data_IF_450887520431
#
_entry.id   IF_450887520431
#
_cell.length_a   1.000
_cell.length_b   1.000
_cell.length_c   1.000
_cell.angle_alpha   90.00
_cell.angle_beta   90.00
_cell.angle_gamma   90.00
#
_symmetry.space_group_name_H-M   'P 1'
#
loop_
_entity.id
_entity.type
_entity.pdbx_description
1 polymer ?
#
# COMPACT_ATOMS: atom_id res chain seq x y z
N UNK A 1 7.69 1.42 21.22
CA UNK A 1 6.59 0.61 21.63
C UNK A 1 5.18 0.71 21.00
N UNK A 2 4.92 2.11 21.50
CA UNK A 2 3.87 2.92 21.44
C UNK A 2 2.99 3.20 20.25
N UNK A 3 4.43 3.77 19.02
CA UNK A 3 3.94 3.70 17.74
C UNK A 3 3.69 2.19 16.88
N UNK A 4 3.99 1.45 17.30
CA UNK A 4 3.64 -0.23 17.15
C UNK A 4 2.41 -0.71 17.37
N UNK A 5 1.96 -0.51 18.73
CA UNK A 5 0.30 -0.51 18.99
C UNK A 5 -0.53 0.75 18.53
N UNK A 6 -0.09 1.70 18.45
CA UNK A 6 -1.15 2.45 17.25
C UNK A 6 -1.72 2.21 15.82
N UNK A 7 -0.32 1.58 15.65
CA UNK A 7 -0.40 1.01 13.73
C UNK A 7 -1.20 -0.49 13.92
N UNK A 8 -1.16 -1.24 14.78
CA UNK A 8 -1.46 -2.58 14.90
C UNK A 8 -2.96 -2.57 15.50
N UNK A 9 -3.26 -1.46 16.63
CA UNK A 9 -4.56 -1.33 16.47
C UNK A 9 -5.63 -0.49 15.62
N UNK A 10 -5.07 0.34 14.51
CA UNK A 10 -5.66 0.79 13.58
C UNK A 10 -6.03 -0.65 12.48
N UNK A 11 -4.99 -1.09 12.14
CA UNK A 11 -5.16 -2.37 11.20
C UNK A 11 -6.04 -3.04 12.02
N UNK A 12 -5.85 -3.73 13.40
CA UNK A 12 -6.94 -4.79 13.64
C UNK A 12 -8.97 -3.95 13.40
N UNK A 13 -8.28 -2.45 13.97
CA UNK A 13 -9.95 -2.21 13.86
C UNK A 13 -10.56 -2.46 12.05
N UNK A 14 -9.76 -1.77 11.32
CA UNK A 14 -9.59 -1.52 10.05
C UNK A 14 -10.20 -3.58 9.07
N UNK A 15 -9.68 -4.13 9.68
CA UNK A 15 -9.92 -5.69 9.19
C UNK A 15 -11.08 -5.87 9.94
N UNK A 16 -11.39 -5.68 11.52
CA UNK A 16 -12.79 -6.33 12.17
C UNK A 16 -13.91 -5.65 11.31
N UNK A 17 -13.95 -4.15 10.95
CA UNK A 17 -14.59 -3.70 10.16
C UNK A 17 -14.81 -4.41 8.77
N UNK A 18 -14.12 -4.52 7.93
CA UNK A 18 -13.95 -5.05 6.38
C UNK A 18 -14.47 -6.81 6.68
N UNK A 19 -13.64 -7.44 7.71
CA UNK A 19 -14.22 -8.45 7.83
C UNK A 19 -16.05 -9.09 8.31
N UNK A 20 -16.17 -8.13 9.34
CA UNK A 20 -17.69 -8.30 9.64
C UNK A 20 -18.74 -7.81 8.50
N UNK A 21 -18.40 -6.81 7.63
CA UNK A 21 -19.25 -6.29 6.25
C UNK A 21 -19.15 -7.42 5.72
N UNK A 22 -18.36 -8.07 5.45
CA UNK A 22 -17.76 -9.02 4.09
C UNK A 22 -18.93 -10.39 4.48
N UNK A 23 -18.41 -11.19 5.74
CA UNK A 23 -19.76 -12.05 6.44
C UNK A 23 -20.72 -11.72 6.39
N UNK A 24 -21.38 -10.42 6.71
CA UNK A 24 -22.36 -9.63 6.61
C UNK A 24 -23.15 -9.80 5.27
N UNK A 25 -22.33 -9.85 4.12
CA UNK A 25 -22.66 -9.88 2.86
C UNK A 25 -23.27 -11.03 2.24
N UNK A 26 -22.72 -12.74 3.03
CA UNK A 26 -22.95 -13.77 2.86
C UNK A 26 -24.08 -13.63 3.59
N UNK A 27 -23.84 -13.61 4.65
CA UNK A 27 -25.34 -13.56 5.81
C UNK A 27 -26.10 -13.02 5.14
N UNK A 28 -26.36 -11.57 4.66
CA UNK A 28 -27.53 -10.85 3.79
C UNK A 28 -28.32 -11.37 3.01
N UNK A 29 -27.64 -12.20 1.73
CA UNK A 29 -28.07 -13.18 1.09
C UNK A 29 -28.59 -14.42 1.43
N UNK A 30 -27.82 -15.19 2.37
CA UNK A 30 -28.39 -16.38 2.57
C UNK A 30 -29.76 -16.31 3.54
N UNK A 31 -29.91 -15.40 4.54
CA UNK A 31 -31.11 -15.14 5.13
C UNK A 31 -31.89 -14.74 3.83
N UNK A 32 -31.69 -13.99 2.57
CA UNK A 32 -33.08 -13.41 1.67
C UNK A 32 -33.19 -14.48 1.04
N UNK A 33 -32.72 -15.36 1.03
CA UNK A 33 -32.71 -16.64 -0.33
C UNK A 33 -33.24 -18.24 0.61
N UNK A 34 -33.27 -17.58 1.87
CA UNK A 34 -34.01 -19.06 3.02
C UNK A 34 -32.84 -19.45 3.26
N UNK A 35 -31.70 -19.36 3.40
CA UNK A 35 -31.13 -20.21 3.63
C UNK A 35 -30.55 -19.85 5.15
N UNK A 36 -30.20 -21.68 5.77
CA UNK A 36 -29.69 -21.38 7.00
C UNK A 36 -28.68 -21.02 7.22
N UNK A 37 -28.19 -20.17 8.11
CA UNK A 37 -26.60 -19.65 8.66
C UNK A 37 -26.72 -20.30 9.94
N UNK A 38 -25.79 -21.06 10.31
CA UNK A 38 -25.53 -21.78 12.05
C UNK A 38 -25.11 -21.05 12.57
N UNK A 39 -23.78 -20.71 12.33
CA UNK A 39 -22.62 -19.33 13.21
C UNK A 39 -22.29 -18.08 12.05
N UNK A 40 -21.81 -17.27 12.87
CA UNK A 40 -21.41 -15.84 12.03
C UNK A 40 -21.15 -15.49 13.39
N UNK A 41 -19.07 -15.33 13.17
CA UNK A 41 -18.12 -15.22 14.07
C UNK A 41 -17.39 -13.70 13.51
N UNK A 42 -17.37 -13.05 14.05
CA UNK A 42 -16.21 -11.66 13.98
C UNK A 42 -15.02 -12.54 14.38
N UNK A 43 -13.61 -12.85 14.23
CA UNK A 43 -12.46 -13.90 14.42
C UNK A 43 -13.08 -15.20 14.51
N UNK A 44 -11.87 -15.88 14.12
CA UNK A 44 -12.06 -17.55 14.23
C UNK A 44 -11.95 -17.87 15.44
N UNK A 45 -12.56 -18.88 16.13
CA UNK A 45 -12.41 -19.47 17.80
C UNK A 45 -12.17 -20.59 17.65
N UNK A 46 -10.47 -21.29 16.66
CA UNK A 46 -10.80 -21.99 17.52
C UNK A 46 -9.86 -22.72 18.95
N UNK A 47 -10.32 -23.83 19.24
CA UNK A 47 -10.70 -24.27 20.58
C UNK A 47 -11.82 -23.90 21.48
N UNK A 48 -11.73 -21.71 21.90
CA UNK A 48 -12.47 -21.40 22.48
C UNK A 48 -12.67 -19.92 21.41
N UNK A 49 -13.82 -19.40 22.45
CA UNK A 49 -14.72 -18.42 21.91
C UNK A 49 -14.46 -17.85 23.12
N UNK A 50 -14.41 -15.81 22.58
CA UNK A 50 -14.16 -14.92 24.03
C UNK A 50 -15.75 -15.05 24.28
N UNK A 51 -16.71 -14.97 23.52
CA UNK A 51 -18.20 -14.42 23.13
C UNK A 51 -19.13 -15.28 22.53
N UNK A 52 -20.02 -15.94 23.04
CA UNK A 52 -21.32 -16.37 22.28
C UNK A 52 -22.65 -16.26 22.83
N UNK A 53 -23.34 -15.99 22.01
CA UNK A 53 -24.84 -15.44 21.59
C UNK A 53 -25.63 -16.39 21.38
N UNK A 54 -26.68 -16.78 21.34
CA UNK A 54 -27.50 -17.32 20.24
C UNK A 54 -29.76 -16.84 20.56
N UNK A 55 -29.91 -15.99 19.84
CA UNK A 55 -31.33 -15.24 19.65
C UNK A 55 -32.16 -16.80 20.22
N UNK A 56 -32.90 -16.00 21.21
CA UNK A 56 -34.71 -17.53 21.44
C UNK A 56 -35.06 -17.86 19.51
N UNK A 57 -35.03 -17.10 19.25
CA UNK A 57 -35.89 -17.18 17.89
C UNK A 57 -34.79 -17.30 16.53
N UNK A 58 -33.63 -17.70 16.60
CA UNK A 58 -32.88 -17.46 15.73
C UNK A 58 -31.97 -19.17 15.64
N UNK A 59 -31.99 -19.30 14.35
CA UNK A 59 -31.02 -20.70 14.19
C UNK A 59 -29.72 -20.18 13.91
N UNK A 60 -28.98 -19.05 14.45
CA UNK A 60 -28.02 -18.47 13.87
C UNK A 60 -27.38 -18.04 15.37
N UNK A 61 -26.25 -18.58 15.47
CA UNK A 61 -25.02 -18.33 16.94
C UNK A 61 -24.57 -17.57 16.42
N UNK A 62 -24.49 -16.37 17.26
CA UNK A 62 -23.56 -14.81 17.19
C UNK A 62 -22.27 -14.97 18.02
N UNK A 63 -20.59 -14.67 17.56
CA UNK A 63 -19.70 -15.19 18.76
C UNK A 63 -18.23 -13.93 18.02
N UNK A 64 -18.07 -14.21 19.45
CA UNK A 64 -16.78 -13.55 19.19
C UNK A 64 -15.69 -14.39 19.50
N UNK A 65 -14.13 -15.19 18.33
CA UNK A 65 -13.43 -15.73 18.07
C UNK A 65 -12.16 -14.74 18.98
N UNK A 66 -11.13 -15.54 19.51
CA UNK A 66 -9.74 -14.89 19.99
C UNK A 66 -8.69 -14.45 18.87
N UNK A 67 -8.80 -15.20 17.85
CA UNK A 67 -7.89 -14.99 16.86
C UNK A 67 -8.41 -13.94 15.78
N UNK A 68 -8.04 -12.72 15.46
CA UNK A 68 -7.95 -11.66 14.81
C UNK A 68 -7.19 -11.82 13.62
N UNK A 69 -7.42 -12.92 12.86
CA UNK A 69 -7.28 -13.08 11.42
C UNK A 69 -8.23 -13.40 10.55
N UNK A 70 -9.54 -13.11 10.93
CA UNK A 70 -10.42 -12.91 10.05
C UNK A 70 -11.55 -13.27 10.56
N UNK A 71 -13.21 -13.46 9.83
CA UNK A 71 -14.22 -14.21 10.63
C UNK A 71 -14.98 -15.32 9.73
N UNK A 72 -16.19 -15.71 10.37
CA UNK A 72 -16.77 -16.84 9.38
C UNK A 72 -18.59 -16.68 9.71
N UNK A 73 -18.53 -17.24 8.23
CA UNK A 73 -20.17 -17.33 8.14
C UNK A 73 -21.03 -18.71 7.85
N UNK A 74 -20.86 -19.93 8.88
CA UNK A 74 -21.06 -21.04 8.44
C UNK A 74 -22.45 -20.92 7.75
N UNK A 75 -22.79 -21.25 6.42
CA UNK A 75 -23.39 -21.62 5.80
C UNK A 75 -24.14 -22.82 5.80
N UNK A 76 -25.16 -23.19 6.53
CA UNK A 76 -25.45 -24.95 5.96
C UNK A 76 -26.06 -25.72 4.66
N UNK A 77 -25.07 -26.79 4.40
CA UNK A 77 -25.23 -27.57 3.13
C UNK A 77 -24.10 -26.89 2.11
N UNK A 78 -23.09 -26.28 2.55
CA UNK A 78 -21.73 -25.69 1.87
C UNK A 78 -20.55 -26.59 2.61
N UNK A 79 -19.84 -26.29 1.85
CA UNK A 79 -18.33 -26.81 2.38
C UNK A 79 -17.47 -25.73 2.25
N UNK A 80 -17.37 -25.32 3.16
CA UNK A 80 -16.60 -23.39 3.95
C UNK A 80 -15.11 -24.33 4.69
N UNK A 81 -14.00 -23.27 4.84
CA UNK A 81 -13.24 -23.03 5.60
C UNK A 81 -13.28 -23.86 6.85
N UNK A 82 -14.11 -24.70 7.08
CA UNK A 82 -14.18 -25.43 8.23
C UNK A 82 -14.43 -27.07 7.56
N UNK A 83 -14.14 -27.32 6.64
CA UNK A 83 -14.05 -28.94 5.95
C UNK A 83 -15.74 -29.65 6.57
N UNK A 84 -16.74 -29.24 7.35
CA UNK A 84 -17.25 -29.91 7.73
C UNK A 84 -18.39 -30.94 6.71
N UNK A 85 -17.73 -31.80 6.09
CA UNK A 85 -18.26 -32.82 5.03
C UNK A 85 -18.88 -33.42 5.78
N UNK A 86 -19.13 -33.86 6.90
CA UNK A 86 -19.96 -34.83 7.71
C UNK A 86 -21.62 -34.58 7.48
N UNK A 87 -22.32 -33.32 7.28
CA UNK A 87 -23.41 -32.12 6.70
C UNK A 87 -23.62 -33.11 5.38
N UNK A 88 -22.81 -32.86 4.06
CA UNK A 88 -22.86 -32.96 3.39
C UNK A 88 -23.30 -34.89 2.69
N UNK A 89 -22.78 -35.64 3.72
CA UNK A 89 -23.46 -37.24 4.02
C UNK A 89 -24.56 -37.40 3.90
N UNK A 90 -25.35 -36.08 4.34
CA UNK A 90 -26.78 -36.10 5.02
C UNK A 90 -27.75 -36.29 3.72
N UNK A 91 -29.04 -36.43 3.77
CA UNK A 91 -29.99 -35.98 2.20
C UNK A 91 -30.54 -34.61 2.51
N UNK A 92 -30.42 -34.29 1.31
CA UNK A 92 -29.99 -32.37 1.15
C UNK A 92 -31.79 -31.80 2.01
N UNK A 93 -31.77 -30.38 2.33
CA UNK A 93 -32.56 -30.21 3.13
C UNK A 93 -33.22 -28.50 2.62
N UNK A 94 -34.21 -27.63 2.08
CA UNK A 94 -34.93 -26.47 1.80
C UNK A 94 -34.10 -25.69 1.96
N UNK A 95 -33.75 -25.90 3.27
CA UNK A 95 -32.65 -24.44 3.80
C UNK A 95 -31.27 -24.45 3.26
N UNK A 96 -30.99 -25.31 2.95
CA UNK A 96 -29.24 -25.50 2.87
C UNK A 96 -29.07 -24.69 1.41
N UNK A 97 -27.73 -24.67 1.20
CA UNK A 97 -27.16 -23.44 0.30
C UNK A 97 -27.34 -24.45 -0.81
N UNK A 98 -26.99 -25.71 -1.26
CA UNK A 98 -26.97 -26.92 -2.17
C UNK A 98 -28.40 -27.25 -2.67
N UNK A 99 -29.11 -27.05 -2.08
CA UNK A 99 -30.57 -26.87 -2.22
C UNK A 99 -31.36 -26.06 -3.34
N UNK A 100 -30.33 -24.74 -3.37
CA UNK A 100 -30.93 -23.06 -4.00
C UNK A 100 -30.17 -23.60 -5.33
N UNK A 101 -30.96 -22.74 -6.35
CA UNK A 101 -30.73 -22.54 -7.83
C UNK A 101 -29.06 -21.73 -8.28
N UNK A 102 -28.19 -22.36 -9.12
CA UNK A 102 -26.99 -21.81 -9.09
C UNK A 102 -26.56 -19.82 -8.97
N UNK A 103 -28.01 -19.52 -9.59
CA UNK A 103 -28.04 -17.91 -9.09
C UNK A 103 -27.95 -17.15 -7.84
N UNK A 104 -28.68 -17.90 -7.17
CA UNK A 104 -28.88 -17.40 -5.74
C UNK A 104 -27.70 -17.67 -5.14
N UNK A 105 -26.75 -18.87 -4.87
CA UNK A 105 -25.87 -19.12 -4.50
C UNK A 105 -24.47 -18.65 -4.85
N UNK A 106 -24.45 -18.00 -6.24
CA UNK A 106 -23.74 -17.03 -6.86
C UNK A 106 -24.04 -15.22 -6.19
N UNK A 107 -25.29 -15.55 -5.96
CA UNK A 107 -25.52 -13.95 -4.90
C UNK A 107 -24.74 -14.02 -3.52
N UNK A 108 -24.97 -15.10 -3.33
CA UNK A 108 -24.39 -15.53 -1.71
C UNK A 108 -23.07 -15.49 -1.62
N UNK A 109 -22.46 -15.70 -2.81
CA UNK A 109 -21.16 -15.99 -2.75
C UNK A 109 -20.57 -14.48 -3.00
N UNK A 110 -21.09 -14.18 -4.02
CA UNK A 110 -20.70 -12.49 -4.03
C UNK A 110 -20.70 -11.78 -3.21
N UNK A 111 -21.61 -12.03 -2.44
CA UNK A 111 -22.30 -11.13 -1.64
C UNK A 111 -21.01 -10.39 -0.41
N UNK A 112 -20.05 -11.30 0.29
CA UNK A 112 -19.34 -10.78 0.90
C UNK A 112 -18.29 -9.68 0.19
N UNK A 113 -17.88 -9.93 -1.22
CA UNK A 113 -17.23 -9.00 -2.34
C UNK A 113 -17.65 -7.74 -2.58
N UNK A 114 -18.96 -8.02 -3.07
CA UNK A 114 -20.11 -6.69 -3.61
C UNK A 114 -20.17 -6.10 -2.30
N UNK A 115 -20.69 -6.32 -1.07
CA UNK A 115 -20.77 -5.46 0.22
C UNK A 115 -19.09 -4.75 0.93
N UNK A 116 -17.79 -5.27 0.52
CA UNK A 116 -16.55 -4.31 0.36
C UNK A 116 -16.30 -3.62 -0.81
N UNK A 117 -16.52 -4.37 -2.05
CA UNK A 117 -16.32 -2.97 -3.04
C UNK A 117 -17.71 -1.77 -2.91
N UNK A 118 -18.31 -1.98 -2.49
CA UNK A 118 -19.26 -0.69 -2.01
C UNK A 118 -19.17 0.07 -0.98
N UNK A 119 -18.53 -0.67 0.02
CA UNK A 119 -18.25 -0.06 1.10
C UNK A 119 -17.06 1.16 0.75
N UNK A 120 -15.56 0.47 -0.08
CA UNK A 120 -14.45 1.06 -0.46
C UNK A 120 -15.20 2.55 -1.46
N UNK A 121 -16.14 2.27 -2.00
CA UNK A 121 -16.54 3.50 -2.72
C UNK A 121 -16.91 4.82 -2.15
N UNK A 122 -18.11 3.79 -0.68
CA UNK A 122 -18.85 4.61 0.22
C UNK A 122 -18.20 5.55 1.09
N UNK A 123 -16.64 4.59 1.33
CA UNK A 123 -15.72 5.18 2.04
C UNK A 123 -15.08 6.31 1.84
N UNK A 124 -14.53 6.31 0.42
CA UNK A 124 -13.88 7.19 -0.69
C UNK A 124 -14.53 8.38 -0.79
N UNK A 125 -16.45 8.15 -0.68
CA UNK A 125 -17.00 9.33 -0.89
C UNK A 125 -17.19 10.17 0.05
N UNK A 126 -17.07 9.42 1.41
CA UNK A 126 -17.15 10.19 2.44
C UNK A 126 -16.30 10.87 3.09
N UNK A 127 -14.92 10.45 2.50
CA UNK A 127 -13.88 11.33 2.70
C UNK A 127 -14.00 12.55 1.89
N UNK A 128 -13.87 12.52 0.94
CA UNK A 128 -14.33 13.53 -0.41
C UNK A 128 -14.71 14.33 0.39
N UNK A 129 -16.57 14.25 0.98
CA UNK A 129 -17.50 15.13 1.08
C UNK A 129 -16.73 15.61 2.82
N UNK A 130 -16.05 15.27 3.66
CA UNK A 130 -15.31 15.69 4.74
C UNK A 130 -14.56 16.53 4.59
N UNK A 131 -13.37 15.70 4.04
CA UNK A 131 -11.92 16.58 4.22
C UNK A 131 -11.62 17.35 2.58
N UNK A 132 -12.33 16.82 1.28
CA UNK A 132 -11.83 17.62 -0.03
C UNK A 132 -10.94 16.54 -0.67
N UNK A 133 -10.40 17.04 -1.37
CA UNK A 133 -9.30 16.28 -2.16
C UNK A 133 -8.14 17.71 -2.23
N UNK A 134 -7.34 17.39 -1.19
CA UNK A 134 -5.90 18.27 -1.51
C UNK A 134 -4.61 17.76 -2.48
N UNK A 135 -4.03 18.41 -3.30
CA UNK A 135 -3.14 17.92 -4.02
C UNK A 135 -1.92 19.23 -3.89
N UNK A 136 -1.01 18.90 -4.71
CA UNK A 136 -0.21 19.99 -5.62
C UNK A 136 0.15 19.25 -6.63
N UNK A 137 -0.50 20.34 -7.81
CA UNK A 137 -0.23 19.58 -9.24
C UNK A 137 1.27 19.61 -9.39
N UNK A 138 1.45 18.89 -10.48
CA UNK A 138 2.89 18.78 -10.88
C UNK A 138 3.17 19.73 -11.33
N UNK A 139 2.20 20.58 -12.44
CA UNK A 139 2.52 22.11 -12.64
C UNK A 139 3.19 23.26 -12.13
N UNK A 140 2.58 22.59 -10.69
CA UNK A 140 2.47 23.74 -9.46
C UNK A 140 4.17 23.56 -8.67
N UNK A 141 4.37 22.49 -9.27
CA UNK A 141 5.88 22.07 -8.17
C UNK A 141 7.23 23.24 -9.64
N UNK A 142 7.11 23.79 -9.27
CA UNK A 142 8.16 25.20 -9.87
C UNK A 142 9.37 25.10 -9.98
N UNK A 143 9.95 24.07 -8.43
CA UNK A 143 11.35 23.69 -8.50
C UNK A 143 11.85 22.25 -9.40
N UNK A 144 10.88 21.75 -9.99
CA UNK A 144 10.53 20.78 -11.09
C UNK A 144 10.90 19.50 -10.34
N UNK A 145 11.35 18.83 -11.49
CA UNK A 145 12.10 17.03 -10.97
C UNK A 145 13.36 16.92 -10.80
N UNK A 146 13.95 15.70 -10.06
CA UNK A 146 15.26 15.49 -9.80
C UNK A 146 15.01 14.26 -10.72
N UNK A 147 16.74 13.76 -11.17
CA UNK A 147 16.53 12.37 -12.08
C UNK A 147 17.73 11.51 -12.13
N UNK A 148 17.65 10.34 -11.93
CA UNK A 148 18.93 9.90 -11.66
C UNK A 148 19.23 9.52 -13.20
N UNK A 149 20.53 9.18 -13.36
CA UNK A 149 21.27 8.66 -14.50
C UNK A 149 20.60 8.23 -15.90
N UNK A 150 19.87 6.72 -15.57
CA UNK A 150 18.80 6.66 -16.64
C UNK A 150 18.16 7.46 -16.99
N UNK A 151 17.33 8.35 -16.99
CA UNK A 151 16.28 9.11 -16.54
C UNK A 151 16.86 10.14 -17.16
N UNK A 152 18.05 10.56 -17.01
CA UNK A 152 19.09 11.57 -17.78
C UNK A 152 19.11 11.21 -19.43
N UNK A 153 19.55 9.57 -19.50
CA UNK A 153 20.12 8.82 -20.69
C UNK A 153 18.73 8.65 -21.75
N UNK A 154 17.66 9.12 -21.37
CA UNK A 154 16.73 9.36 -21.88
C UNK A 154 16.28 11.02 -21.95
N UNK A 155 16.77 11.78 -21.52
CA UNK A 155 16.89 13.30 -22.31
C UNK A 155 16.12 14.00 -21.08
N UNK A 156 15.75 13.53 -20.05
CA UNK A 156 15.46 14.05 -18.84
C UNK A 156 16.36 15.02 -18.08
N UNK A 157 16.38 16.30 -17.80
CA UNK A 157 17.10 17.01 -16.89
C UNK A 157 16.49 17.56 -15.82
N UNK A 158 17.33 18.30 -14.62
CA UNK A 158 16.63 18.43 -13.29
C UNK A 158 16.15 19.62 -13.80
N UNK A 159 15.14 20.24 -12.78
CA UNK A 159 14.39 21.17 -13.03
C UNK A 159 12.79 20.90 -14.27
N UNK A 160 13.59 19.90 -14.67
CA UNK A 160 12.50 19.50 -15.75
C UNK A 160 10.80 19.59 -14.79
N UNK A 161 9.84 20.41 -15.27
CA UNK A 161 8.40 19.99 -14.55
C UNK A 161 7.39 18.97 -15.55
N UNK A 162 7.44 17.61 -14.79
CA UNK A 162 6.27 16.84 -15.52
C UNK A 162 4.91 17.72 -15.56
N UNK A 163 4.55 17.18 -17.39
CA UNK A 163 3.02 17.52 -17.48
C UNK A 163 2.32 16.39 -17.80
N UNK A 164 2.70 15.62 -18.45
CA UNK A 164 1.79 14.51 -18.88
C UNK A 164 2.36 13.66 -19.81
N UNK A 165 1.53 12.61 -20.24
CA UNK A 165 1.94 11.64 -21.60
C UNK A 165 1.07 12.03 -22.77
N UNK A 166 0.98 10.93 -23.75
CA UNK A 166 -0.10 10.60 -24.49
C UNK A 166 -1.04 10.13 -23.78
N UNK A 167 -1.27 9.56 -22.01
CA UNK A 167 -2.04 9.04 -21.89
C UNK A 167 -3.44 10.41 -21.04
N UNK A 168 -2.52 11.24 -20.98
CA UNK A 168 -3.16 12.26 -20.08
C UNK A 168 -2.28 13.13 -19.23
N UNK A 169 -2.69 14.27 -18.92
CA UNK A 169 -2.19 15.37 -17.88
C UNK A 169 -1.64 14.90 -16.16
N UNK A 170 -0.93 14.35 -15.68
CA UNK A 170 -0.31 13.76 -14.43
C UNK A 170 -0.91 15.11 -13.62
N UNK A 171 -1.79 14.58 -12.80
CA UNK A 171 -2.50 15.84 -11.76
C UNK A 171 -1.59 16.01 -10.43
N UNK A 172 -0.94 15.04 -10.17
CA UNK A 172 -0.38 14.91 -8.68
C UNK A 172 1.46 14.23 -8.93
N UNK A 173 1.98 14.27 -8.34
CA UNK A 173 2.99 13.26 -8.07
C UNK A 173 2.61 11.96 -7.32
N UNK A 174 2.06 10.73 -7.80
CA UNK A 174 2.39 9.73 -7.22
C UNK A 174 2.84 8.39 -8.11
N UNK A 175 2.27 7.50 -7.44
CA UNK A 175 2.82 6.06 -7.91
C UNK A 175 2.05 6.13 -9.26
N UNK A 176 0.84 6.52 -10.12
CA UNK A 176 0.07 6.62 -11.07
C UNK A 176 1.02 7.48 -12.22
N UNK A 177 1.83 8.05 -11.78
CA UNK A 177 2.41 8.97 -12.48
C UNK A 177 3.90 8.02 -13.14
N UNK A 178 4.41 7.49 -12.36
CA UNK A 178 5.14 6.02 -12.21
C UNK A 178 4.56 5.10 -13.78
N UNK A 179 3.81 4.61 -12.95
CA UNK A 179 2.42 3.91 -13.79
C UNK A 179 2.57 4.23 -15.40
N UNK A 180 2.21 5.66 -15.67
CA UNK A 180 1.94 6.33 -17.15
C UNK A 180 3.27 6.37 -17.92
N UNK A 181 4.46 7.04 -16.60
CA UNK A 181 5.89 7.25 -17.43
C UNK A 181 6.13 5.74 -17.93
N UNK A 182 6.19 4.74 -17.17
CA UNK A 182 6.97 3.28 -17.69
C UNK A 182 6.21 2.70 -18.96
N UNK A 183 5.11 2.81 -19.17
CA UNK A 183 4.38 2.94 -20.35
C UNK A 183 4.00 3.55 -21.81
N UNK A 184 4.89 4.30 -21.39
CA UNK A 184 4.16 6.03 -22.67
C UNK A 184 5.35 5.92 -23.38
N UNK A 185 4.94 6.34 -24.62
CA UNK A 185 5.59 6.46 -25.75
C UNK A 185 6.39 7.78 -25.76
N UNK A 186 5.64 9.05 -25.49
CA UNK A 186 6.32 10.28 -24.99
C UNK A 186 6.25 10.62 -23.46
N UNK A 187 6.76 11.75 -23.11
CA UNK A 187 6.70 12.81 -22.14
C UNK A 187 6.14 13.83 -22.26
N UNK A 188 5.33 14.49 -21.92
CA UNK A 188 5.50 15.98 -21.89
C UNK A 188 6.08 16.79 -20.83
N UNK A 189 7.08 17.81 -20.69
CA UNK A 189 7.26 18.70 -19.51
C UNK A 189 7.61 20.12 -20.36
N UNK A 190 7.64 20.91 -18.99
CA UNK A 190 8.32 22.19 -19.17
C UNK A 190 9.52 21.89 -18.78
N UNK A 191 10.76 22.95 -19.58
CA UNK A 191 11.95 22.94 -19.21
C UNK A 191 12.53 24.49 -19.58
N UNK A 192 12.94 25.05 -18.43
CA UNK A 192 13.26 26.61 -18.88
C UNK A 192 11.71 27.67 -19.22
N UNK A 193 10.77 27.36 -18.70
CA UNK A 193 9.98 27.39 -18.64
C UNK A 193 8.73 27.36 -20.57
N UNK A 194 9.80 26.40 -21.36
CA UNK A 194 9.26 26.25 -22.32
C UNK A 194 8.75 25.23 -22.66
N UNK A 195 7.65 25.10 -23.06
CA UNK A 195 6.99 23.68 -23.20
C UNK A 195 7.72 22.53 -24.40
N UNK A 196 8.02 20.77 -24.66
CA UNK A 196 8.79 20.20 -24.59
C UNK A 196 8.28 18.86 -25.13
N UNK A 197 8.58 17.56 -25.66
CA UNK A 197 8.27 16.34 -25.51
C UNK A 197 9.37 15.28 -25.53
N UNK A 198 9.63 14.56 -24.55
CA UNK A 198 10.83 13.73 -24.78
C UNK A 198 10.20 12.56 -24.97
N UNK A 199 11.18 11.64 -26.15
CA UNK A 199 10.36 9.96 -26.72
C UNK A 199 10.83 8.69 -25.76
N UNK A 200 9.93 7.86 -25.13
CA UNK A 200 10.33 7.26 -24.19
C UNK A 200 10.32 5.52 -25.17
N UNK A 201 10.89 4.36 -24.28
CA UNK A 201 10.83 3.46 -25.27
C UNK A 201 9.68 2.64 -24.61
N UNK A 202 8.79 3.04 -23.90
CA UNK A 202 7.55 2.48 -23.69
C UNK A 202 7.00 1.18 -22.90
N UNK A 203 8.31 0.72 -22.26
CA UNK A 203 8.32 -0.84 -21.40
C UNK A 203 9.71 -0.52 -20.58
N UNK A 204 9.68 0.69 -20.14
CA UNK A 204 10.26 1.00 -18.57
C UNK A 204 9.89 -0.13 -16.97
N UNK A 205 11.10 -0.54 -16.62
CA UNK A 205 10.74 -1.09 -15.33
C UNK A 205 10.46 -0.41 -14.59
N UNK A 206 8.95 -0.48 -14.33
CA UNK A 206 8.48 0.67 -13.29
C UNK A 206 8.86 0.35 -11.56
N UNK A 207 9.48 -1.12 -11.69
CA UNK A 207 9.62 -1.58 -10.11
C UNK A 207 11.27 -1.24 -9.83
N UNK A 208 12.04 -1.00 -10.86
CA UNK A 208 13.18 -0.62 -11.04
C UNK A 208 13.19 1.04 -10.91
N UNK A 209 12.17 1.76 -11.29
CA UNK A 209 12.20 3.04 -11.21
C UNK A 209 11.96 3.64 -9.74
N UNK A 210 10.84 3.34 -9.04
CA UNK A 210 10.49 3.47 -7.96
C UNK A 210 12.11 2.79 -6.49
N UNK A 211 11.91 1.97 -7.14
CA UNK A 211 13.59 1.12 -5.86
C UNK A 211 14.79 1.26 -6.26
N UNK A 212 15.34 1.96 -7.07
CA UNK A 212 16.36 2.39 -7.29
C UNK A 212 16.60 3.49 -6.54
N UNK A 213 17.95 3.64 -5.73
CA UNK A 213 18.65 5.06 -5.12
C UNK A 213 19.92 5.52 -6.13
N UNK A 214 19.78 6.80 -6.59
CA UNK A 214 18.26 7.34 -6.47
C UNK A 214 17.33 7.12 -7.48
N UNK A 215 15.71 7.25 -7.21
CA UNK A 215 15.07 6.60 -7.97
C UNK A 215 15.23 7.38 -9.47
N UNK A 216 14.36 6.87 -10.39
CA UNK A 216 13.96 7.26 -11.49
C UNK A 216 13.92 8.63 -11.64
N UNK A 217 12.69 9.09 -10.70
CA UNK A 217 12.20 10.71 -10.88
C UNK A 217 12.16 10.70 -9.59
N UNK A 218 12.48 11.91 -8.87
CA UNK A 218 11.82 12.30 -7.63
C UNK A 218 11.91 14.00 -7.44
N UNK A 219 10.61 14.63 -6.50
CA UNK A 219 10.21 15.71 -6.46
C UNK A 219 12.13 16.71 -5.97
N UNK A 220 12.70 17.76 -7.04
CA UNK A 220 13.43 18.78 -6.61
C UNK A 220 13.55 19.38 -5.63
N UNK A 221 14.60 18.78 -4.36
CA UNK A 221 14.10 19.44 -3.21
C UNK A 221 15.22 20.89 -3.43
N UNK A 222 15.12 21.69 -2.99
CA UNK A 222 16.47 22.81 -2.60
C UNK A 222 17.24 22.26 -0.98
N UNK A 223 18.77 22.70 -1.14
CA UNK A 223 19.54 22.59 -0.23
C UNK A 223 19.69 23.63 0.66
N UNK A 224 18.20 24.20 1.73
CA UNK A 224 18.27 25.33 2.17
C UNK A 224 18.60 24.65 3.49
N UNK A 225 19.22 25.06 4.73
CA UNK A 225 19.01 25.03 6.27
C UNK A 225 18.26 25.98 7.02
N UNK A 226 17.11 25.00 7.48
CA UNK A 226 16.20 26.08 8.07
C UNK A 226 16.44 26.21 9.73
N UNK A 227 16.79 25.08 10.15
CA UNK A 227 17.28 25.24 11.25
C UNK A 227 18.65 24.15 11.55
N UNK A 228 19.42 24.34 12.60
CA UNK A 228 20.36 23.35 12.99
C UNK A 228 19.64 22.93 14.41
N UNK A 229 20.26 21.42 14.21
CA UNK A 229 19.67 20.86 16.02
C UNK A 229 21.25 21.09 16.73
N UNK A 230 20.81 21.02 18.24
CA UNK A 230 22.18 21.33 19.33
C UNK A 230 22.72 19.57 19.54
N UNK A 231 23.58 20.51 19.66
CA UNK A 231 24.89 19.46 19.45
C UNK A 231 25.30 17.97 18.19
N UNK A 232 24.78 18.41 17.02
CA UNK A 232 24.89 17.75 16.30
C UNK A 232 25.62 18.25 15.33
N UNK A 233 26.48 17.44 14.46
CA UNK A 233 27.49 17.72 13.00
C UNK A 233 27.59 18.87 12.56
N UNK A 234 26.48 19.22 12.50
CA UNK A 234 25.97 20.86 11.74
C UNK A 234 26.17 21.44 12.96
N UNK A 235 25.78 21.81 13.84
CA UNK A 235 26.17 22.29 15.10
C UNK A 235 27.76 22.82 15.25
N UNK A 236 28.22 21.72 15.21
CA UNK A 236 29.85 21.54 15.50
C UNK A 236 30.54 22.31 14.55
N UNK A 237 30.35 22.34 13.05
CA UNK A 237 30.59 22.94 12.02
C UNK A 237 30.16 24.27 12.28
N UNK A 238 29.28 25.02 13.17
CA UNK A 238 28.83 26.25 13.09
C UNK A 238 28.01 26.94 12.13
N UNK A 239 26.89 25.37 11.52
CA UNK A 239 26.26 26.14 10.64
C UNK A 239 24.99 26.92 10.96
N UNK A 240 24.24 27.43 10.18
CA UNK A 240 23.13 28.14 10.64
C UNK A 240 22.11 28.66 9.25
N UNK A 241 21.21 28.88 9.76
CA UNK A 241 19.80 29.08 8.49
C UNK A 241 20.95 29.77 7.47
N UNK A 242 20.49 30.44 6.36
CA UNK A 242 21.26 30.70 5.00
C UNK A 242 22.76 30.42 4.86
N UNK A 243 23.44 29.23 5.46
CA UNK A 243 24.55 28.44 4.85
C UNK A 243 24.56 27.74 3.92
N UNK A 244 25.05 27.57 2.77
CA UNK A 244 25.34 26.89 2.09
C UNK A 244 26.04 25.64 2.38
N UNK A 245 25.38 24.30 1.86
CA UNK A 245 26.63 23.22 1.91
C UNK A 245 26.82 22.65 0.72
N UNK A 246 28.02 22.60 -0.38
CA UNK A 246 28.58 22.35 -1.36
C UNK A 246 29.24 21.00 -1.59
N UNK A 247 29.96 20.54 -1.06
CA UNK A 247 29.96 19.50 -1.20
C UNK A 247 30.14 18.51 0.06
N UNK A 248 29.89 16.62 0.12
CA UNK A 248 30.06 15.79 1.40
C UNK A 248 31.15 14.92 0.34
N UNK A 249 32.12 14.92 1.12
CA UNK A 249 33.53 13.41 0.55
C UNK A 249 34.07 14.01 -0.80
N UNK A 250 34.17 15.42 -1.10
CA UNK A 250 34.36 15.39 -2.61
C UNK A 250 33.63 15.41 -3.52
N UNK A 251 32.21 14.84 -2.82
CA UNK A 251 31.00 14.54 -4.01
C UNK A 251 30.24 16.03 -4.12
N UNK A 252 29.84 17.15 -5.27
CA UNK A 252 29.01 18.14 -5.11
C UNK A 252 27.88 17.72 -4.41
N UNK A 253 26.89 18.44 -3.88
CA UNK A 253 25.71 18.70 -3.40
C UNK A 253 25.12 20.06 -3.49
N UNK A 254 23.87 19.86 -4.91
CA UNK A 254 23.07 20.60 -5.44
C UNK A 254 21.85 20.73 -4.87
N UNK A 255 21.38 19.41 -4.47
CA UNK A 255 19.85 19.45 -3.95
C UNK A 255 20.25 19.16 -2.37
N UNK A 256 19.08 18.75 -1.95
CA UNK A 256 18.70 18.30 -0.43
C UNK A 256 18.78 16.54 -0.98
N UNK A 257 18.43 16.17 -2.10
CA UNK A 257 18.09 15.01 -2.76
C UNK A 257 19.96 14.64 -2.68
N UNK A 258 20.74 15.41 -3.48
CA UNK A 258 22.02 14.87 -3.76
C UNK A 258 22.46 14.52 -2.06
N UNK A 259 22.39 15.67 -1.14
CA UNK A 259 23.20 15.44 0.31
C UNK A 259 22.54 14.11 0.49
N UNK A 260 21.37 13.41 0.67
CA UNK A 260 20.42 12.55 1.72
C UNK A 260 21.27 11.45 0.72
N UNK A 261 21.34 11.24 -0.92
CA UNK A 261 22.09 10.08 -1.45
C UNK A 261 23.45 10.09 -0.88
N UNK A 262 24.29 11.38 -0.25
CA UNK A 262 25.95 11.25 -0.03
C UNK A 262 25.68 10.41 1.30
N UNK A 263 24.77 11.32 2.35
CA UNK A 263 24.59 10.93 3.43
C UNK A 263 24.40 8.90 3.77
N UNK A 264 23.61 8.57 2.60
CA UNK A 264 23.04 7.11 2.19
C UNK A 264 24.09 5.84 2.07
N UNK A 265 25.13 6.52 0.93
CA UNK A 265 26.14 6.49 1.37
C UNK A 265 26.86 5.83 1.86
N UNK A 266 27.60 7.01 2.87
CA UNK A 266 28.02 7.07 4.04
C UNK A 266 27.56 5.49 5.28
N UNK A 267 26.35 5.75 5.27
CA UNK A 267 25.30 4.59 5.67
C UNK A 267 26.06 3.10 5.10
N UNK A 268 25.85 2.77 4.20
CA UNK A 268 26.51 1.78 3.49
C UNK A 268 27.90 1.51 3.74
N UNK A 269 28.27 2.60 3.84
CA UNK A 269 30.55 1.95 4.22
C UNK A 269 29.83 1.78 5.64
N UNK A 270 29.30 2.44 6.43
CA UNK A 270 29.25 2.29 7.84
C UNK A 270 28.49 0.53 8.05
N UNK A 271 27.38 0.28 7.00
CA UNK A 271 26.82 -1.33 7.59
C UNK A 271 28.08 -2.08 6.94
N UNK A 272 29.63 -1.77 6.46
CA UNK A 272 30.42 -2.63 5.72
C UNK A 272 31.49 -2.74 6.80
N UNK A 273 31.14 -1.60 7.90
CA UNK A 273 32.25 -1.70 8.90
C UNK A 273 32.42 -2.88 9.96
N UNK A 274 33.42 -3.54 10.24
CA UNK A 274 33.65 -4.45 10.91
C UNK A 274 34.51 -4.52 12.56
N UNK A 275 34.54 -3.28 12.67
CA UNK A 275 36.04 -2.52 13.69
C UNK A 275 34.84 -1.12 14.12
N UNK A 276 34.96 -1.00 15.18
CA UNK A 276 35.02 0.34 15.65
C UNK A 276 36.10 1.98 14.96
N UNK A 277 37.00 1.47 14.71
CA UNK A 277 37.83 2.01 13.81
C UNK A 277 36.83 2.25 12.21
N UNK A 278 36.70 1.42 11.92
CA UNK A 278 36.25 1.45 10.49
C UNK A 278 35.30 2.35 10.65
N UNK A 279 34.22 2.00 11.77
CA UNK A 279 32.70 2.99 11.61
C UNK A 279 33.17 4.32 12.13
N UNK A 280 34.27 4.75 12.64
CA UNK A 280 34.76 6.29 13.17
C UNK A 280 34.94 6.51 11.52
N UNK A 281 36.02 5.46 11.11
CA UNK A 281 36.26 6.60 9.66
C UNK A 281 34.92 6.56 8.68
N UNK A 282 34.17 5.87 8.55
CA UNK A 282 33.09 5.88 7.67
C UNK A 282 32.02 6.63 8.13
N UNK A 283 32.11 7.30 9.50
CA UNK A 283 31.26 8.36 9.93
C UNK A 283 31.58 9.57 10.08
N UNK A 284 33.27 9.58 9.36
CA UNK A 284 34.14 10.92 9.34
C UNK A 284 34.00 11.45 7.92
N UNK A 285 33.10 12.03 7.94
CA UNK A 285 33.07 13.21 6.14
C UNK A 285 33.44 14.52 6.68
N UNK A 286 34.02 15.04 5.08
CA UNK A 286 34.50 16.06 4.99
C UNK A 286 33.55 16.67 3.85
N UNK A 287 33.08 18.07 4.92
CA UNK A 287 31.91 18.36 4.02
C UNK A 287 33.07 20.36 3.97
N UNK A 288 32.40 20.74 2.75
CA UNK A 288 32.14 21.81 2.10
C UNK A 288 31.40 22.80 2.36
N UNK A 289 31.19 23.80 2.73
CA UNK A 289 30.52 24.59 2.95
C UNK A 289 30.46 26.52 3.23
N UNK A 290 29.86 26.87 2.64
CA UNK A 290 29.68 28.40 2.30
C UNK A 290 28.75 29.10 3.03
N UNK A 291 29.21 29.84 4.31
CA UNK A 291 28.68 30.74 4.98
C UNK A 291 27.94 32.46 4.63
N UNK A 292 26.97 32.41 4.72
CA UNK A 292 26.31 33.71 5.01
C UNK A 292 27.39 34.93 4.28
N UNK A 293 28.39 34.74 4.98
CA UNK A 293 29.29 35.61 4.73
C UNK A 293 30.39 36.00 3.30
N UNK A 294 29.91 34.80 2.30
CA UNK A 294 30.69 34.33 1.27
C UNK A 294 32.15 33.58 1.51
N UNK A 295 32.63 33.49 2.64
CA UNK A 295 33.58 32.33 2.66
C UNK A 295 33.49 31.35 2.73
N UNK A 296 33.89 30.05 1.75
CA UNK A 296 34.07 28.86 1.19
C UNK A 296 35.03 28.19 2.49
N UNK A 297 34.73 27.37 3.38
CA UNK A 297 35.27 26.24 4.29
C UNK A 297 35.28 24.85 3.90
N UNK A 298 35.98 24.18 4.38
CA UNK A 298 36.20 22.69 4.36
C UNK A 298 36.53 21.81 5.75
N UNK A 299 36.20 21.41 6.48
CA UNK A 299 36.08 20.81 7.47
C UNK A 299 35.92 19.57 7.62
N UNK A 300 36.40 18.37 8.29
CA UNK A 300 36.13 17.07 8.79
C UNK A 300 34.99 17.42 9.78
N UNK A 301 33.99 16.57 9.80
CA UNK A 301 33.20 16.35 11.32
C UNK A 301 32.85 15.00 11.29
N UNK A 302 32.80 14.28 12.60
CA UNK A 302 32.11 12.80 13.04
C UNK A 302 30.20 13.28 12.58
N UNK A 303 30.07 12.45 11.31
CA UNK A 303 28.63 12.19 11.46
C UNK A 303 27.97 11.67 12.64
N UNK A 304 26.30 11.88 13.25
CA UNK A 304 25.77 10.68 14.16
C UNK A 304 25.22 9.23 13.03
N UNK A 305 25.50 8.60 13.38
CA UNK A 305 24.30 7.38 13.20
C UNK A 305 23.04 6.47 14.22
N UNK A 306 22.21 6.09 13.87
CA UNK A 306 21.42 5.20 14.73
C UNK A 306 21.01 4.07 13.82
N UNK A 307 21.49 2.93 13.87
CA UNK A 307 22.00 1.89 13.31
C UNK A 307 22.97 2.36 11.96
N UNK A 308 21.92 1.76 10.78
CA UNK A 308 22.48 2.44 9.28
C UNK A 308 22.08 3.77 8.95
N UNK A 309 21.15 4.30 9.97
CA UNK A 309 20.55 5.82 9.20
C UNK A 309 21.47 7.16 9.52
N UNK A 310 22.41 7.91 8.83
CA UNK A 310 23.32 8.56 9.51
C UNK A 310 22.49 10.09 8.88
N UNK A 311 22.55 10.23 10.37
CA UNK A 311 22.19 11.96 10.38
C UNK A 311 23.50 13.39 10.49
N UNK A 312 23.16 14.06 9.78
CA UNK A 312 23.69 15.57 10.04
C UNK A 312 23.18 16.96 10.61
N UNK A 313 22.45 16.40 11.13
CA UNK A 313 21.75 17.16 12.03
C UNK A 313 21.42 18.72 11.93
N UNK A 314 20.84 18.91 10.72
CA UNK A 314 19.78 19.91 10.68
C UNK A 314 18.43 19.57 9.71
N UNK A 315 17.53 20.69 10.37
CA UNK A 315 16.88 20.62 9.30
C UNK A 315 16.05 21.59 7.75
N UNK A 316 16.14 20.85 6.59
CA UNK A 316 16.07 21.74 5.44
C UNK A 316 14.59 22.21 5.46
N UNK A 317 14.33 22.80 4.46
CA UNK A 317 13.21 23.58 4.31
C UNK A 317 11.98 22.88 3.70
N UNK A 318 11.06 22.76 4.01
CA UNK A 318 10.03 21.68 3.77
C UNK A 318 9.38 22.25 2.28
N UNK A 319 10.22 22.15 0.97
CA UNK A 319 9.83 22.80 -0.57
C UNK A 319 8.21 22.57 -0.73
N UNK A 320 7.73 21.50 -0.26
CA UNK A 320 6.29 21.49 -0.29
C UNK A 320 5.15 22.32 0.10
N UNK A 321 5.93 23.07 1.35
CA UNK A 321 4.78 24.44 1.90
C UNK A 321 5.37 25.96 0.76
N UNK A 322 6.20 25.52 -0.11
CA UNK A 322 6.28 26.75 -0.95
C UNK A 322 5.42 26.64 -2.33
N UNK A 323 4.73 25.16 -2.66
CA UNK A 323 3.82 25.39 -3.35
C UNK A 323 2.23 24.96 -3.21
N UNK A 324 1.99 25.62 -4.85
CA UNK A 324 0.09 25.79 -4.35
C UNK A 324 -0.62 24.75 -4.60
N UNK A 325 -1.10 24.65 -3.00
CA UNK A 325 -2.04 23.73 -2.64
C UNK A 325 -3.46 23.87 -3.55
N UNK A 326 -3.91 22.58 -4.11
CA UNK A 326 -5.57 23.09 -4.78
C UNK A 326 -6.40 22.44 -3.67
N UNK A 327 -7.07 23.06 -3.21
CA UNK A 327 -8.20 22.26 -2.40
C UNK A 327 -9.44 21.94 -3.03
N UNK A 328 -9.92 20.95 -3.37
CA UNK A 328 -11.69 20.84 -4.39
C UNK A 328 -12.19 20.01 -2.70
N UNK A 329 -13.04 21.00 -2.81
CA UNK A 329 -14.41 20.30 -1.91
C UNK A 329 -15.39 19.80 -2.53
N UNK A 330 -16.25 19.00 -2.42
CA UNK A 330 -17.39 18.35 -2.60
C UNK A 330 -18.53 18.45 -1.77
N UNK A 331 -19.73 18.87 -2.39
CA UNK A 331 -20.80 18.77 -1.72
C UNK A 331 -21.37 17.30 -1.41
N UNK A 332 -22.17 16.98 -0.62
CA UNK A 332 -22.70 15.24 -0.51
C UNK A 332 -22.85 14.57 -1.70
N UNK A 333 -23.78 15.37 -2.43
CA UNK A 333 -23.78 14.38 -4.23
C UNK A 333 -22.96 14.22 -5.04
N UNK A 334 -22.15 15.48 -4.92
CA UNK A 334 -20.82 15.65 -5.51
C UNK A 334 -19.82 14.78 -5.18
N UNK A 335 -19.96 14.52 -3.91
CA UNK A 335 -18.67 13.76 -3.58
C UNK A 335 -18.62 11.74 -4.00
N UNK A 336 -20.04 11.21 -4.38
CA UNK A 336 -20.30 10.30 -4.70
C UNK A 336 -19.79 9.62 -5.91
N UNK A 337 -20.00 10.27 -7.21
CA UNK A 337 -19.41 9.95 -8.60
C UNK A 337 -17.78 10.94 -8.55
N UNK A 338 -17.11 11.10 -7.55
CA UNK A 338 -15.72 11.81 -7.16
C UNK A 338 -15.04 10.83 -6.41
N UNK A 339 -15.49 9.91 -5.64
CA UNK A 339 -15.56 8.75 -4.70
C UNK A 339 -15.03 7.45 -5.76
N UNK A 340 -16.50 7.13 -6.31
CA UNK A 340 -16.43 5.86 -7.27
C UNK A 340 -15.32 6.33 -8.07
N UNK A 341 -15.23 7.36 -8.99
CA UNK A 341 -13.68 7.28 -9.74
C UNK A 341 -12.71 7.44 -8.99
N UNK A 342 -12.50 7.81 -7.83
CA UNK A 342 -11.21 7.53 -7.07
C UNK A 342 -11.35 6.04 -6.58
N UNK A 343 -11.89 5.18 -6.47
CA UNK A 343 -11.81 4.14 -5.91
C UNK A 343 -11.95 3.19 -7.06
N UNK A 344 -12.25 3.37 -8.00
CA UNK A 344 -12.43 2.79 -9.78
C UNK A 344 -10.74 2.88 -9.92
N UNK A 345 -10.08 4.29 -10.15
CA UNK A 345 -8.74 4.25 -10.14
C UNK A 345 -8.05 3.25 -9.53
N UNK A 346 -7.90 3.20 -7.78
CA UNK A 346 -7.67 2.65 -6.95
C UNK A 346 -7.58 1.19 -7.51
N UNK A 347 -8.29 0.66 -7.84
CA UNK A 347 -9.00 -0.46 -8.33
C UNK A 347 -8.28 -0.98 -9.45
N UNK A 348 -8.17 -0.15 -10.61
CA UNK A 348 -7.34 -0.25 -11.66
C UNK A 348 -5.64 -0.22 -11.31
N UNK A 349 -5.50 0.53 -10.78
CA UNK A 349 -3.95 0.61 -10.33
C UNK A 349 -3.49 -0.72 -10.11
N UNK A 350 -3.97 -1.05 -8.62
CA UNK A 350 -4.31 -2.47 -8.09
C UNK A 350 -3.82 -3.81 -9.19
N UNK A 351 -5.00 -3.64 -9.84
CA UNK A 351 -5.13 -4.70 -10.80
C UNK A 351 -3.80 -4.56 -12.15
N UNK A 352 -3.83 -3.52 -12.16
CA UNK A 352 -2.58 -2.89 -13.43
C UNK A 352 -1.21 -3.43 -13.21
N UNK A 353 -1.00 -3.62 -11.51
CA UNK A 353 0.30 -3.97 -10.57
C UNK A 353 0.78 -5.40 -10.37
N UNK A 354 -0.45 -6.11 -10.32
CA UNK A 354 -0.55 -7.08 -10.54
C UNK A 354 0.44 -8.08 -11.24
N UNK A 355 0.75 -7.79 -12.33
CA UNK A 355 1.83 -8.27 -13.33
C UNK A 355 3.07 -8.41 -12.54
N UNK A 356 3.36 -7.78 -11.88
CA UNK A 356 5.07 -7.04 -11.29
C UNK A 356 4.79 -8.45 -9.67
N UNK A 357 3.63 -9.10 -9.17
CA UNK A 357 3.80 -9.65 -8.08
C UNK A 357 4.40 -11.52 -8.37
N UNK A 358 4.61 -11.38 -10.09
CA UNK A 358 5.14 -12.52 -10.87
C UNK A 358 6.82 -12.30 -11.10
N UNK A 359 7.19 -10.88 -11.33
CA UNK A 359 8.51 -11.29 -10.97
C UNK A 359 9.37 -11.21 -9.75
N UNK A 360 10.51 -11.30 -9.74
CA UNK A 360 11.28 -11.71 -8.48
C UNK A 360 11.72 -10.69 -7.68
N UNK A 361 11.56 -9.66 -8.12
CA UNK A 361 12.01 -8.28 -7.56
C UNK A 361 10.30 -8.23 -6.50
N UNK A 362 9.05 -8.69 -7.34
CA UNK A 362 7.95 -8.25 -6.61
C UNK A 362 7.77 -9.54 -5.70
N UNK A 363 8.12 -10.86 -5.73
CA UNK A 363 7.91 -11.70 -4.80
C UNK A 363 8.46 -11.44 -3.73
N UNK A 364 9.66 -10.45 -3.60
CA UNK A 364 10.17 -10.04 -2.59
C UNK A 364 9.61 -9.13 -2.05
N UNK A 365 8.77 -8.24 -2.85
CA UNK A 365 8.27 -7.16 -2.09
C UNK A 365 6.67 -7.53 -1.55
N UNK A 366 6.63 -8.84 -1.56
CA UNK A 366 5.14 -9.38 -0.95
C UNK A 366 5.34 -9.09 0.40
N UNK A 367 4.68 -8.50 1.40
CA UNK A 367 4.17 -8.23 2.52
C UNK A 367 3.28 -8.75 3.28
N UNK A 368 3.57 -9.42 4.41
CA UNK A 368 2.29 -9.43 5.32
C UNK A 368 1.70 -8.99 6.18
N UNK A 369 1.19 -9.18 7.69
CA UNK A 369 0.96 -8.17 8.45
C UNK A 369 1.45 -6.89 8.76
N UNK A 370 2.91 -7.63 9.22
CA UNK A 370 3.86 -6.08 9.47
C UNK A 370 3.76 -5.03 8.59
N UNK A 371 3.87 -5.28 6.71
CA UNK A 371 4.04 -4.51 6.01
C UNK A 371 2.37 -3.99 6.03
N UNK A 372 1.72 -4.68 5.95
CA UNK A 372 -0.16 -3.78 6.12
C UNK A 372 -0.02 -2.79 7.46
N UNK A 373 -0.20 -3.35 8.88
CA UNK A 373 0.67 -2.38 9.32
C UNK A 373 1.25 -1.11 9.23
N UNK A 374 2.61 -1.19 8.79
CA UNK A 374 3.14 -0.35 8.10
C UNK A 374 2.30 0.63 7.57
N UNK A 375 1.59 0.65 6.48
CA UNK A 375 0.90 1.41 5.84
C UNK A 375 0.15 2.28 6.58
N UNK A 376 -0.31 2.19 7.51
CA UNK A 376 -0.92 3.17 8.81
C UNK A 376 -0.04 3.97 9.72
N UNK A 377 -0.90 5.29 10.20
CA UNK A 377 0.60 6.57 10.59
C UNK A 377 0.78 5.79 11.76
N UNK A 378 1.57 6.78 12.52
CA UNK A 378 2.38 6.28 13.40
C UNK A 378 1.51 7.16 14.45
N UNK A 379 0.94 8.27 14.30
CA UNK A 379 -0.06 8.64 15.31
C UNK A 379 -1.31 8.80 14.46
N UNK A 380 -2.54 8.31 15.63
CA UNK A 380 -4.07 8.60 15.12
C UNK A 380 -4.45 9.33 14.69
N UNK A 381 -4.62 9.52 13.10
CA UNK A 381 -5.31 10.55 11.66
C UNK A 381 -6.43 9.90 11.56
N UNK A 382 -7.66 10.23 11.33
CA UNK A 382 -8.99 9.52 10.99
C UNK A 382 -9.18 9.70 9.38
N UNK A 383 -8.39 11.06 8.71
CA UNK A 383 -8.17 11.23 7.34
C UNK A 383 -7.75 9.61 6.80
N UNK A 384 -6.79 9.56 7.26
CA UNK A 384 -5.51 8.43 7.12
C UNK A 384 -5.59 7.18 7.43
N UNK A 385 -6.71 6.78 8.83
CA UNK A 385 -7.29 5.37 8.94
C UNK A 385 -8.57 4.84 7.99
N UNK A 386 -9.10 6.16 7.72
CA UNK A 386 -10.54 5.77 6.12
C UNK A 386 -9.91 5.57 4.56
N UNK A 387 -8.66 6.10 4.71
CA UNK A 387 -8.27 5.96 3.57
C UNK A 387 -7.19 4.38 3.37
N UNK A 388 -6.91 4.51 4.27
CA UNK A 388 -6.18 2.93 4.62
C UNK A 388 -7.69 1.91 4.38
N UNK A 389 -8.39 2.01 5.09
CA UNK A 389 -9.55 1.31 5.71
C UNK A 389 -10.18 1.08 4.02
N UNK A 390 -10.46 2.18 3.59
CA UNK A 390 -11.13 1.85 1.83
C UNK A 390 -10.57 1.07 0.89
N UNK A 391 -8.97 1.19 0.78
CA UNK A 391 -7.95 0.99 0.00
C UNK A 391 -7.76 -0.57 0.36
N UNK A 392 -7.96 -0.94 2.06
CA UNK A 392 -7.85 -2.56 2.14
C UNK A 392 -8.81 -3.32 1.54
N UNK A 393 -10.20 -2.35 1.56
CA UNK A 393 -11.79 -3.11 1.27
C UNK A 393 -11.57 -3.43 -0.17
N UNK A 394 -11.00 -2.81 -1.00
CA UNK A 394 -11.08 -2.98 -2.08
C UNK A 394 -9.75 -4.15 -2.89
N UNK A 395 -8.96 -4.40 -2.01
CA UNK A 395 -7.91 -5.08 -1.92
C UNK A 395 -8.55 -6.29 -1.98
N UNK A 396 -9.47 -6.52 -0.47
CA UNK A 396 -10.19 -7.75 0.16
C UNK A 396 -11.20 -8.17 -0.65
N UNK A 397 -11.87 -7.26 -1.74
CA UNK A 397 -12.80 -7.02 -2.28
C UNK A 397 -12.06 -8.01 -3.80
N UNK A 398 -11.16 -7.80 -3.93
CA UNK A 398 -10.29 -8.31 -5.65
C UNK A 398 -10.11 -9.06 -5.45
N UNK A 399 -9.31 -9.20 -4.08
CA UNK A 399 -8.60 -10.55 -3.39
C UNK A 399 -9.32 -11.82 -3.99
N UNK A 400 -10.81 -11.97 -3.14
CA UNK A 400 -11.90 -12.14 -2.80
C UNK A 400 -12.59 -12.99 -4.52
N UNK A 401 -12.67 -12.28 -5.06
CA UNK A 401 -13.08 -12.30 -6.79
C UNK A 401 -12.33 -13.26 -7.29
N UNK A 402 -10.94 -13.51 -6.93
CA UNK A 402 -9.84 -14.35 -8.07
C UNK A 402 -10.47 -15.75 -7.65
N UNK A 403 -10.48 -16.42 -8.75
CA UNK A 403 -10.58 -17.74 -8.87
C UNK A 403 -9.79 -18.88 -8.57
N UNK A 404 -9.92 -18.58 -7.01
CA UNK A 404 -9.18 -19.39 -6.39
C UNK A 404 -9.32 -20.06 -5.57
N UNK A 405 -9.46 -21.45 -5.17
CA UNK A 405 -10.73 -22.09 -4.98
C UNK A 405 -9.65 -21.93 -3.01
N UNK A 406 -11.02 -21.81 -2.01
CA UNK A 406 -10.38 -21.56 -0.71
C UNK A 406 -11.12 -20.08 -0.61
N UNK A 407 -11.29 -19.12 -1.93
CA UNK A 407 -11.67 -17.81 -1.52
C UNK A 407 -13.12 -17.95 -2.46
N UNK A 408 -13.73 -16.69 -2.31
CA UNK A 408 -15.23 -17.28 -2.50
C UNK A 408 -15.00 -17.10 -4.51
N UNK A 409 -14.57 -16.30 -4.94
CA UNK A 409 -14.07 -16.09 -6.27
C UNK A 409 -13.91 -18.37 -6.62
N UNK A 410 -13.28 -18.47 -6.22
CA UNK A 410 -13.60 -20.22 -6.11
C UNK A 410 -14.88 -20.49 -6.62
N UNK A 411 -15.88 -20.75 -5.51
CA UNK A 411 -17.26 -21.09 -5.76
C UNK A 411 -17.80 -19.60 -6.46
N UNK A 412 -18.03 -18.57 -6.86
CA UNK A 412 -18.00 -18.15 -8.31
C UNK A 412 -18.03 -18.81 -8.83
N UNK A 413 -16.63 -19.00 -9.61
CA UNK A 413 -16.08 -19.72 -10.83
C UNK A 413 -16.91 -20.98 -10.89
N UNK A 414 -16.91 -21.92 -10.12
CA UNK A 414 -17.89 -23.22 -9.99
C UNK A 414 -19.16 -23.13 -10.72
N UNK A 415 -19.97 -22.30 -9.59
CA UNK A 415 -21.01 -21.62 -9.99
C UNK A 415 -21.24 -21.36 -11.02
N UNK A 416 -20.60 -20.24 -12.05
CA UNK A 416 -20.25 -19.72 -13.48
C UNK A 416 -20.43 -20.99 -14.16
N UNK A 417 -19.46 -21.96 -14.00
CA UNK A 417 -19.49 -23.03 -14.94
C UNK A 417 -20.45 -24.01 -15.14
N UNK A 418 -21.40 -24.39 -13.77
CA UNK A 418 -22.43 -24.79 -13.18
C UNK A 418 -23.38 -23.77 -14.35
N UNK A 419 -23.62 -22.93 -13.64
CA UNK A 419 -24.83 -22.06 -14.99
C UNK A 419 -24.52 -21.93 -16.67
N UNK A 420 -23.72 -22.14 -16.83
CA UNK A 420 -23.26 -22.35 -18.47
C UNK A 420 -23.56 -23.68 -18.86
N UNK A 421 -22.65 -24.55 -18.27
CA UNK A 421 -22.79 -26.00 -18.96
C UNK A 421 -23.97 -27.07 -18.27
N UNK A 422 -24.74 -26.26 -17.52
CA UNK A 422 -25.91 -27.18 -16.69
C UNK A 422 -25.04 -28.37 -15.76
N UNK A 423 -24.15 -28.50 -15.53
CA UNK A 423 -23.90 -29.33 -14.88
C UNK A 423 -22.94 -28.88 -13.59
N UNK A 424 -23.12 -29.66 -12.56
CA UNK A 424 -22.53 -29.24 -11.47
C UNK A 424 -21.37 -30.06 -11.27
N UNK A 425 -19.97 -29.13 -10.69
CA UNK A 425 -18.77 -29.86 -10.59
C UNK A 425 -19.68 -31.17 -9.32
N UNK A 426 -18.63 -32.23 -9.51
CA UNK A 426 -18.96 -33.63 -8.32
C UNK A 426 -17.76 -32.58 -7.01
N UNK A 427 -18.82 -33.45 -5.98
CA UNK A 427 -17.87 -32.74 -4.60
C UNK A 427 -16.88 -33.40 -4.03
N UNK A 428 -16.35 -34.30 -4.86
CA UNK A 428 -15.16 -34.84 -4.32
C UNK A 428 -13.93 -34.00 -5.60
N UNK A 429 -14.31 -33.23 -6.43
CA UNK A 429 -13.38 -32.49 -7.23
C UNK A 429 -13.21 -31.14 -6.61
N UNK A 430 -14.60 -30.28 -6.41
CA UNK A 430 -14.39 -29.07 -5.20
C UNK A 430 -13.62 -29.36 -4.30
N UNK A 431 -14.00 -30.28 -3.24
CA UNK A 431 -13.34 -30.66 -1.88
C UNK A 431 -11.39 -30.88 -1.75
N UNK A 432 -11.19 -31.47 -3.24
CA UNK A 432 -9.87 -31.48 -3.48
C UNK A 432 -9.44 -30.16 -4.04
N UNK A 433 -10.00 -28.87 -4.34
CA UNK A 433 -9.30 -27.88 -5.19
C UNK A 433 -10.07 -26.93 -3.89
N UNK A 434 -10.69 -27.08 -3.05
CA UNK A 434 -9.92 -26.49 -1.48
C UNK A 434 -8.84 -26.75 -0.92
N UNK A 435 -8.96 -28.03 -0.67
CA UNK A 435 -7.56 -28.17 -0.17
C UNK A 435 -6.10 -27.61 -0.91
N UNK A 436 -6.06 -27.86 -2.28
CA UNK A 436 -5.66 -27.19 -2.75
C UNK A 436 -4.96 -25.57 -2.76
N UNK A 437 -6.36 -25.23 -3.07
CA UNK A 437 -6.30 -23.66 -2.85
C UNK A 437 -5.73 -23.00 -0.98
N UNK A 438 -6.59 -23.91 -0.40
CA UNK A 438 -5.88 -23.68 0.98
C UNK A 438 -4.70 -23.93 1.42
N UNK A 439 -3.74 -24.65 0.60
CA UNK A 439 -2.44 -24.95 0.66
C UNK A 439 -1.59 -24.12 -0.06
N UNK A 440 -2.38 -23.18 -1.16
CA UNK A 440 -1.27 -21.99 -1.70
C UNK A 440 -1.69 -21.02 -0.84
N UNK A 441 -3.19 -20.82 -0.18
CA UNK A 441 -3.33 -19.81 0.25
C UNK A 441 -1.89 -19.49 1.96
N UNK A 442 -2.14 -20.73 2.46
CA UNK A 442 -1.20 -20.67 4.10
C UNK A 442 0.18 -21.02 3.05
N UNK A 443 0.54 -20.84 2.17
CA UNK A 443 2.02 -21.15 1.40
C UNK A 443 2.26 -19.48 0.93
N UNK A 444 1.42 -18.70 0.65
CA UNK A 444 2.13 -17.41 0.29
C UNK A 444 1.11 -16.51 1.55
N UNK A 445 1.06 -16.65 2.82
CA UNK A 445 0.49 -16.46 3.69
C UNK A 445 2.08 -16.72 4.84
N UNK A 446 2.42 -17.70 4.45
CA UNK A 446 4.08 -18.02 5.37
C UNK A 446 5.04 -16.93 4.84
N UNK A 447 5.37 -17.11 3.28
CA UNK A 447 6.43 -16.64 2.16
C UNK A 447 6.25 -14.54 2.41
N UNK A 448 4.82 -14.29 2.55
CA UNK A 448 4.16 -13.27 2.91
C UNK A 448 5.26 -12.17 4.53
N UNK A 449 4.51 -12.82 5.48
CA UNK A 449 5.49 -12.88 6.82
C UNK A 449 6.45 -13.03 6.89
N UNK A 450 7.42 -14.29 6.64
CA UNK A 450 8.82 -14.51 6.43
C UNK A 450 9.45 -13.41 6.14
N UNK A 451 8.74 -12.43 5.27
CA UNK A 451 9.45 -11.37 4.25
C UNK A 451 9.57 -10.26 4.69
N UNK A 452 8.39 -10.11 5.64
CA UNK A 452 8.23 -9.33 6.71
C UNK A 452 9.17 -9.26 7.95
N UNK A 453 9.90 -10.79 8.31
CA UNK A 453 11.10 -11.14 9.47
C UNK A 453 12.32 -10.63 9.09
N UNK A 454 12.20 -10.91 7.58
CA UNK A 454 13.60 -10.72 7.23
C UNK A 454 14.09 -9.78 6.81
N UNK A 455 12.88 -8.60 6.56
CA UNK A 455 13.16 -7.08 6.23
C UNK A 455 13.46 -6.50 7.64
N UNK A 456 12.68 -7.13 9.12
CA UNK A 456 12.79 -6.69 10.37
C UNK A 456 14.23 -6.68 10.69
N UNK A 457 14.74 -7.99 10.59
CA UNK A 457 16.19 -8.04 10.53
C UNK A 457 17.42 -7.37 9.80
N UNK A 458 17.13 -6.76 8.62
CA UNK A 458 17.52 -5.96 8.07
C UNK A 458 18.09 -7.23 7.21
N UNK A 459 17.65 -8.82 6.49
CA UNK A 459 18.53 -9.48 5.58
C UNK A 459 18.00 -9.30 4.21
N UNK A 460 17.09 -8.31 3.89
CA UNK A 460 16.28 -8.25 2.68
C UNK A 460 16.12 -6.70 2.69
#
# INVERSE_FOLDING_TARGET
MEVFLIKALQLMLSLSILVLLHEGGHFFFSKLFGVRVEKFYLFFDPWFHLFEFKPKNSDTTYGLGWLPLGGYCKISGMIDESFDTEQMKQPEQPYEFRSKPAWQRLLIMVGGVLVNFVLALFIYSMILFHWGDDYVSTKDMTQGMKFNTEAKALGFQDHDILVGTEKGEFKTFDGDMYRDISTASRVDIIRNGKPMSLNLPGDLDMLSMIKESPRFVEVYIPLQIDSVMKDSPASKLGLAKGDKILAINGKKVESFNDFQLELGRVGDVLASASTHQDSVKALTASVEYMKASSDTLKNNVLLLADKENVKFGFYNHPVMLDYKVTHISYGFFQSFPAGIKYGWNVLAGYVGDMKYVFSKEGAKSLGGFGALGSLFPSMWDWHAFWMMTAFLSIILAFMNILPIPALDGGHVFFLLYEMITGRKPGDKFMERAEYVGFGILVLLLVVANLNDVLRFFGIM
#
